data_IF_836209431151
#
_entry.id   IF_836209431151
#
_cell.length_a   1.000
_cell.length_b   1.000
_cell.length_c   1.000
_cell.angle_alpha   90.00
_cell.angle_beta   90.00
_cell.angle_gamma   90.00
#
_symmetry.space_group_name_H-M   'P 1'
#
loop_
_entity.id
_entity.type
_entity.pdbx_description
1 polymer ?
#
# COMPACT_ATOMS: atom_id res chain seq x y z
N UNK A 1 -33.09 3.31 -11.94
CA UNK A 1 -31.75 3.14 -11.43
C UNK A 1 -31.40 1.76 -10.42
N UNK A 2 -30.27 1.46 -11.10
CA UNK A 2 -30.04 0.02 -10.54
C UNK A 2 -29.57 0.76 -9.19
N UNK A 3 -29.63 0.00 -8.29
CA UNK A 3 -29.18 0.55 -6.81
C UNK A 3 -27.45 0.15 -6.38
N UNK A 4 -26.72 0.87 -6.50
CA UNK A 4 -25.29 0.40 -6.13
C UNK A 4 -24.68 -0.04 -4.94
N UNK A 5 -25.26 -1.23 -5.59
CA UNK A 5 -24.82 -2.58 -4.27
C UNK A 5 -23.23 -1.96 -3.88
N UNK A 6 -23.42 -1.53 -2.31
CA UNK A 6 -21.99 -1.22 -1.63
C UNK A 6 -21.35 -2.60 -1.30
N UNK A 7 -20.04 -2.37 -2.25
CA UNK A 7 -19.44 -2.87 -2.01
C UNK A 7 -18.83 -3.71 -0.44
N UNK A 8 -18.07 -4.36 -0.02
CA UNK A 8 -17.62 -4.35 1.28
C UNK A 8 -16.36 -4.30 1.21
N UNK A 9 -15.41 -4.29 0.86
CA UNK A 9 -13.66 -3.87 0.91
C UNK A 9 -13.60 -2.83 -0.86
N UNK A 10 -12.96 -1.96 -0.46
CA UNK A 10 -12.14 -1.54 -1.48
C UNK A 10 -11.25 -1.17 -1.60
N UNK A 11 -10.10 -2.18 -2.21
CA UNK A 11 -8.67 -2.14 -2.35
C UNK A 11 -8.43 -1.17 -3.16
N UNK A 12 -7.43 -0.76 -2.67
CA UNK A 12 -6.78 0.56 -2.71
C UNK A 12 -5.08 0.47 -3.91
N UNK A 13 -4.89 0.63 -5.09
CA UNK A 13 -3.88 0.75 -5.65
C UNK A 13 -3.26 2.13 -6.55
N UNK A 14 -2.24 2.40 -5.95
CA UNK A 14 -1.65 3.47 -6.42
C UNK A 14 -0.37 3.12 -7.12
N UNK A 15 -0.58 3.35 -9.11
CA UNK A 15 1.07 2.88 -9.60
C UNK A 15 1.43 4.43 -10.27
N UNK A 16 3.27 4.06 -10.16
CA UNK A 16 3.91 5.50 -10.80
C UNK A 16 4.95 4.71 -11.37
N UNK A 17 4.58 4.23 -13.01
CA UNK A 17 5.75 3.56 -13.36
C UNK A 17 6.35 2.45 -13.77
N UNK A 18 5.51 1.48 -12.49
CA UNK A 18 5.93 0.21 -11.97
C UNK A 18 5.90 -0.75 -13.34
N UNK A 19 6.51 -1.65 -13.29
CA UNK A 19 6.82 -2.68 -14.18
C UNK A 19 5.35 -3.47 -14.79
N UNK A 20 4.59 -3.52 -15.87
CA UNK A 20 3.33 -3.99 -16.18
C UNK A 20 3.17 -5.27 -15.37
N UNK A 21 4.37 -6.05 -15.25
CA UNK A 21 4.54 -7.51 -15.30
C UNK A 21 4.31 -7.68 -13.44
N UNK A 22 4.63 -6.39 -12.74
CA UNK A 22 4.47 -6.27 -11.14
C UNK A 22 3.03 -5.98 -11.15
N UNK A 23 2.46 -4.95 -11.22
CA UNK A 23 0.97 -4.46 -11.29
C UNK A 23 0.35 -5.76 -11.59
N UNK A 24 0.26 -6.35 -12.95
CA UNK A 24 -0.75 -7.51 -13.60
C UNK A 24 -0.51 -8.72 -11.78
N UNK A 25 0.65 -8.75 -11.72
CA UNK A 25 0.72 -9.72 -9.79
C UNK A 25 0.18 -9.17 -9.25
N UNK A 26 0.29 -7.89 -8.91
CA UNK A 26 -0.50 -7.45 -7.50
C UNK A 26 -1.97 -7.52 -7.84
N UNK A 27 -2.73 -7.19 -9.70
CA UNK A 27 -4.12 -7.22 -9.66
C UNK A 27 -4.77 -8.42 -9.29
N UNK A 28 -3.83 -9.59 -10.24
CA UNK A 28 -4.06 -10.78 -10.05
C UNK A 28 -4.38 -11.36 -8.66
N UNK A 29 -3.51 -11.13 -7.94
CA UNK A 29 -3.77 -11.39 -6.27
C UNK A 29 -4.41 -10.68 -5.73
N UNK A 30 -5.35 -9.55 -5.94
CA UNK A 30 -6.23 -9.40 -5.12
C UNK A 30 -7.88 -10.15 -6.07
N UNK A 31 -7.37 -10.53 -7.23
CA UNK A 31 -8.48 -10.69 -8.16
C UNK A 31 -8.78 -12.48 -7.09
N UNK A 32 -7.81 -13.08 -7.13
CA UNK A 32 -7.78 -14.46 -6.71
C UNK A 32 -8.00 -14.11 -4.75
N UNK A 33 -8.09 -13.41 -4.36
CA UNK A 33 -8.65 -13.40 -2.83
C UNK A 33 -9.95 -14.58 -2.82
N UNK A 34 -10.17 -15.59 -1.85
CA UNK A 34 -11.16 -16.27 -1.04
C UNK A 34 -12.61 -15.14 -1.39
N UNK A 35 -12.31 -13.68 -0.59
CA UNK A 35 -13.56 -13.12 -0.10
C UNK A 35 -13.73 -12.44 -1.47
N UNK A 36 -14.73 -12.18 -2.41
CA UNK A 36 -15.21 -11.44 -3.58
C UNK A 36 -16.12 -10.51 -3.67
N UNK A 37 -16.77 -10.05 -2.11
CA UNK A 37 -17.65 -8.44 -2.31
C UNK A 37 -16.69 -7.54 -2.25
N UNK A 38 -15.93 -7.54 -3.26
CA UNK A 38 -14.90 -6.00 -2.96
C UNK A 38 -14.52 -5.51 -4.64
N UNK A 39 -14.59 -4.10 -4.73
CA UNK A 39 -14.05 -3.88 -5.86
C UNK A 39 -12.48 -3.16 -5.61
N UNK A 40 -11.50 -3.40 -7.05
CA UNK A 40 -10.23 -3.04 -6.95
C UNK A 40 -10.13 -1.43 -7.30
N UNK A 41 -9.82 0.02 -7.29
CA UNK A 41 -9.61 0.88 -7.19
C UNK A 41 -8.22 1.31 -7.67
N UNK A 42 -8.05 1.22 -9.12
CA UNK A 42 -6.28 1.60 -9.83
C UNK A 42 -6.48 3.19 -9.33
N UNK A 43 -5.36 3.52 -8.87
CA UNK A 43 -4.80 4.89 -8.87
C UNK A 43 -3.42 5.71 -9.77
N UNK A 44 -3.71 5.45 -11.21
CA UNK A 44 -2.59 5.44 -11.99
C UNK A 44 -1.78 6.98 -11.59
N UNK A 45 -0.84 7.30 -10.92
CA UNK A 45 -0.37 8.59 -10.72
C UNK A 45 0.69 9.26 -12.16
N UNK A 46 0.03 9.10 -13.13
CA UNK A 46 0.72 9.79 -13.86
C UNK A 46 1.95 8.68 -14.58
N UNK A 47 1.72 7.54 -14.91
CA UNK A 47 3.01 6.59 -15.53
C UNK A 47 2.78 7.03 -17.08
N UNK A 48 3.77 6.89 -17.75
CA UNK A 48 4.38 6.66 -19.09
C UNK A 48 2.78 5.91 -19.98
N UNK A 49 3.14 6.92 -20.92
CA UNK A 49 1.86 5.84 -21.83
C UNK A 49 2.01 5.05 -22.45
N UNK A 50 3.28 4.19 -22.75
CA UNK A 50 2.88 3.11 -23.04
C UNK A 50 3.01 1.78 -21.53
N UNK A 51 3.39 2.10 -20.36
CA UNK A 51 2.93 1.53 -19.04
C UNK A 51 1.33 1.47 -18.83
N UNK A 52 0.65 3.04 -18.99
CA UNK A 52 -0.65 3.03 -18.58
C UNK A 52 -1.63 2.40 -19.87
N UNK A 53 -1.01 2.20 -20.75
CA UNK A 53 -2.03 1.59 -22.12
C UNK A 53 -2.32 0.40 -21.77
N UNK A 54 -0.80 -0.68 -21.59
CA UNK A 54 -1.24 -1.78 -21.20
C UNK A 54 -1.87 -2.00 -19.88
N UNK A 55 -1.66 -1.20 -18.83
CA UNK A 55 -2.77 -1.94 -18.15
C UNK A 55 -3.87 -1.56 -18.28
N UNK A 56 -4.43 -0.53 -18.66
CA UNK A 56 -5.86 -0.23 -18.88
C UNK A 56 -6.64 -1.32 -19.83
N UNK A 57 -5.96 -1.68 -21.19
CA UNK A 57 -5.78 -3.36 -21.80
C UNK A 57 -6.26 -4.37 -20.81
N UNK A 58 -5.57 -4.10 -19.90
CA UNK A 58 -5.41 -5.70 -19.26
C UNK A 58 -7.24 -5.04 -18.01
N UNK A 59 -6.94 -3.87 -17.64
CA UNK A 59 -8.09 -3.99 -16.34
C UNK A 59 -9.57 -3.95 -17.00
N UNK A 60 -9.43 -3.22 -18.20
CA UNK A 60 -10.86 -3.54 -18.94
C UNK A 60 -11.53 -5.01 -19.44
N UNK A 61 -10.58 -6.18 -19.07
CA UNK A 61 -10.97 -7.46 -18.90
C UNK A 61 -11.90 -7.66 -17.56
N UNK A 62 -12.15 -6.82 -16.71
CA UNK A 62 -12.60 -7.52 -15.36
C UNK A 62 -13.23 -5.54 -14.89
N UNK A 63 -13.74 -5.16 -15.66
CA UNK A 63 -15.14 -3.61 -15.63
C UNK A 63 -15.77 -4.01 -14.57
N UNK A 64 -16.37 -5.18 -14.22
CA UNK A 64 -16.83 -5.46 -12.56
C UNK A 64 -16.73 -5.59 -11.96
N UNK A 65 -15.04 -5.69 -11.59
CA UNK A 65 -14.28 -5.71 -10.30
C UNK A 65 -13.36 -4.47 -10.44
N UNK A 66 -12.47 -3.90 -11.33
CA UNK A 66 -11.80 -3.08 -11.38
C UNK A 66 -12.49 -1.28 -12.00
N UNK A 67 -12.23 -0.96 -11.30
CA UNK A 67 -11.97 0.84 -11.50
C UNK A 67 -10.77 1.50 -12.01
N UNK A 68 -10.47 1.87 -12.83
CA UNK A 68 -8.90 2.87 -13.16
C UNK A 68 -9.33 4.45 -13.59
N UNK A 69 -8.37 4.98 -12.84
CA UNK A 69 -8.45 6.70 -12.82
C UNK A 69 -6.78 6.63 -12.88
N UNK A 70 -6.61 7.49 -13.98
CA UNK A 70 -5.33 8.24 -14.47
C UNK A 70 -5.43 9.72 -14.24
N UNK A 71 -4.23 10.30 -13.41
CA UNK A 71 -4.22 11.50 -13.03
C UNK A 71 -2.67 12.15 -13.18
N UNK A 72 -2.46 13.31 -13.48
CA UNK A 72 -0.72 13.91 -13.45
C UNK A 72 -0.27 13.31 -11.79
N UNK A 73 1.09 13.08 -12.11
CA UNK A 73 1.81 12.95 -10.59
C UNK A 73 1.80 13.55 -10.01
N UNK A 74 1.40 12.82 -8.47
CA UNK A 74 1.06 13.77 -7.31
C UNK A 74 1.60 12.93 -5.57
N UNK A 75 2.09 12.00 -6.06
CA UNK A 75 2.50 10.92 -5.26
C UNK A 75 1.95 10.45 -4.83
N UNK A 76 1.93 8.92 -3.69
CA UNK A 76 1.45 8.21 -3.65
C UNK A 76 0.05 8.22 -2.83
N UNK A 77 0.40 8.80 -1.34
CA UNK A 77 -0.58 9.44 -0.50
C UNK A 77 -1.70 10.32 -1.05
N UNK A 78 -1.49 10.79 -2.10
CA UNK A 78 -2.63 11.96 -2.90
C UNK A 78 -3.22 10.91 -3.76
N UNK A 79 -2.78 9.91 -4.03
CA UNK A 79 -3.41 9.40 -5.21
C UNK A 79 -4.53 8.26 -4.37
N UNK A 80 -3.41 7.71 -3.23
CA UNK A 80 -4.65 7.03 -2.01
C UNK A 80 -5.46 7.91 -1.54
N UNK A 81 -5.60 8.95 -1.33
CA UNK A 81 -6.44 9.96 -0.74
C UNK A 81 -7.64 10.36 -1.85
N UNK A 82 -7.18 10.19 -3.19
CA UNK A 82 -8.47 10.18 -3.85
C UNK A 82 -9.24 8.53 -3.79
N UNK A 83 -8.37 7.82 -3.75
CA UNK A 83 -8.80 6.18 -3.86
C UNK A 83 -9.94 6.63 -3.15
N UNK A 84 -9.63 6.86 -1.74
CA UNK A 84 -10.73 7.07 -0.68
C UNK A 84 -11.49 7.59 -0.76
N UNK A 85 -12.26 9.08 -1.33
CA UNK A 85 -12.87 9.74 -1.97
C UNK A 85 -14.00 9.18 -2.82
N UNK A 86 -13.68 8.25 -3.90
CA UNK A 86 -14.25 7.43 -4.74
C UNK A 86 -14.94 6.01 -4.21
N UNK A 87 -14.33 5.51 -3.23
CA UNK A 87 -14.79 4.11 -2.78
C UNK A 87 -16.56 4.45 -1.98
N UNK A 88 -16.71 3.21 -2.54
CA UNK A 88 -18.17 3.34 -1.63
C UNK A 88 -18.29 2.00 -0.94
N UNK A 89 -17.54 1.86 0.35
CA UNK A 89 -17.01 0.33 0.81
C UNK A 89 -17.27 0.72 2.23
N UNK A 90 -17.52 0.09 3.10
CA UNK A 90 -17.38 -0.44 4.37
C UNK A 90 -16.14 -0.29 5.15
N UNK A 91 -15.13 -0.94 4.64
CA UNK A 91 -13.89 -1.16 4.95
C UNK A 91 -12.85 -0.73 3.51
N UNK A 92 -11.85 -0.24 3.73
CA UNK A 92 -10.31 -0.14 2.83
C UNK A 92 -9.46 -0.94 2.90
N UNK A 93 -8.81 -1.39 2.19
CA UNK A 93 -7.61 -1.97 2.09
C UNK A 93 -6.30 -1.44 0.96
N UNK A 94 -5.16 -1.41 1.11
CA UNK A 94 -4.07 -0.78 0.78
C UNK A 94 -3.07 -1.96 -0.16
N UNK A 95 -3.27 -2.17 -1.28
CA UNK A 95 -1.96 -2.71 -1.86
C UNK A 95 -1.08 -1.90 -3.19
N UNK A 96 0.54 -2.00 -2.75
CA UNK A 96 1.26 -1.48 -3.32
C UNK A 96 1.35 -2.41 -5.04
N UNK A 97 1.90 -1.74 -5.90
CA UNK A 97 1.71 -1.93 -7.51
C UNK A 97 2.53 -3.35 -7.41
N UNK A 98 3.77 -3.21 -6.14
CA UNK A 98 4.76 -4.39 -7.49
C UNK A 98 4.57 -5.38 -6.12
N UNK A 99 3.68 -5.30 -4.87
CA UNK A 99 3.36 -6.52 -3.91
C UNK A 99 2.44 -7.28 -4.30
N UNK A 100 1.89 -8.31 -3.10
CA UNK A 100 0.75 -9.25 -3.73
C UNK A 100 0.10 -9.67 -1.99
N UNK A 101 -0.64 -9.82 -2.45
CA UNK A 101 -1.82 -10.47 -1.03
C UNK A 101 -1.80 -12.33 -1.56
N UNK A 102 -1.76 -12.80 -0.40
CA UNK A 102 -1.71 -14.07 -0.46
C UNK A 102 -3.26 -14.00 0.14
N UNK A 103 -4.38 -15.64 -0.89
CA UNK A 103 -5.40 -15.54 -1.47
C UNK A 103 -6.42 -15.72 0.07
N UNK A 104 -5.96 -15.57 1.02
CA UNK A 104 -6.52 -15.47 2.16
C UNK A 104 -6.67 -13.69 3.13
N UNK A 105 -5.94 -13.20 2.06
CA UNK A 105 -5.72 -11.80 3.30
C UNK A 105 -6.96 -11.06 3.41
N UNK A 106 -7.97 -10.77 2.49
CA UNK A 106 -9.04 -9.95 2.99
C UNK A 106 -9.84 -10.79 3.73
N UNK A 107 -10.23 -11.79 3.75
CA UNK A 107 -11.16 -12.57 4.46
C UNK A 107 -10.46 -12.52 5.87
N UNK A 108 -9.21 -12.60 6.18
CA UNK A 108 -8.55 -12.77 7.30
C UNK A 108 -8.48 -11.11 7.72
N UNK A 109 -8.37 -10.09 7.15
CA UNK A 109 -8.35 -8.60 8.04
C UNK A 109 -9.63 -8.50 7.86
N UNK A 110 -10.76 -8.71 7.63
CA UNK A 110 -12.28 -8.52 7.21
C UNK A 110 -12.57 -8.94 8.75
N UNK A 111 -12.42 -10.02 9.38
CA UNK A 111 -12.69 -11.24 9.99
C UNK A 111 -12.03 -10.50 11.71
N UNK A 112 -10.79 -9.81 11.36
CA UNK A 112 -10.18 -8.72 12.85
C UNK A 112 -10.93 -7.67 12.76
N UNK A 113 -12.07 -7.18 11.68
CA UNK A 113 -12.49 -6.03 11.88
C UNK A 113 -13.98 -6.25 13.49
N UNK A 114 -14.20 -7.20 13.60
CA UNK A 114 -15.06 -7.97 14.83
C UNK A 114 -14.48 -7.63 15.86
N UNK A 115 -12.75 -7.15 16.16
CA UNK A 115 -12.33 -6.46 17.23
C UNK A 115 -12.30 -5.17 17.36
N UNK A 116 -11.25 -4.63 15.69
CA UNK A 116 -10.59 -3.86 15.88
C UNK A 116 -11.13 -2.57 14.79
N UNK A 117 -11.23 -1.28 14.83
CA UNK A 117 -11.95 -0.21 13.71
C UNK A 117 -10.41 -0.32 12.34
N UNK A 118 -9.30 -0.57 13.08
CA UNK A 118 -8.24 -0.77 11.88
C UNK A 118 -7.02 -1.54 12.61
N UNK A 119 -6.62 -1.57 11.40
CA UNK A 119 -5.19 -3.13 11.58
C UNK A 119 -4.25 -1.99 11.04
N UNK A 120 -3.02 -3.13 11.16
CA UNK A 120 -1.81 -2.81 10.21
C UNK A 120 -1.56 -4.35 10.54
N UNK A 121 -1.07 -5.10 9.14
CA UNK A 121 -0.59 -6.29 9.39
C UNK A 121 1.58 -6.64 9.30
N UNK A 122 1.28 -7.89 9.73
CA UNK A 122 2.97 -8.33 9.64
C UNK A 122 3.27 -8.79 7.86
N UNK A 123 4.24 -8.56 7.38
CA UNK A 123 4.17 -8.85 6.13
C UNK A 123 5.26 -10.51 5.85
N UNK A 124 4.85 -11.13 4.91
CA UNK A 124 5.67 -12.10 4.16
C UNK A 124 6.90 -11.35 3.63
N UNK A 125 7.92 -11.32 3.71
CA UNK A 125 8.89 -10.10 3.14
C UNK A 125 9.52 -10.96 2.69
N UNK A 126 10.05 -10.30 1.25
CA UNK A 126 10.95 -11.71 0.11
C UNK A 126 11.77 -10.18 0.01
N UNK A 127 13.14 -10.84 0.65
CA UNK A 127 14.66 -9.94 0.29
C UNK A 127 15.72 -10.78 -0.43
N UNK A 128 16.32 -9.97 -1.00
CA UNK A 128 17.72 -10.72 -1.26
C UNK A 128 18.42 -10.42 -0.35
N UNK A 129 19.23 -9.90 0.77
CA UNK A 129 19.82 -9.65 1.78
C UNK A 129 19.29 -9.53 2.89
N UNK A 130 19.85 -9.54 4.17
CA UNK A 130 19.01 -10.01 5.56
C UNK A 130 18.78 -8.00 5.84
N UNK A 131 19.76 -7.08 5.78
CA UNK A 131 20.08 -5.91 5.44
C UNK A 131 18.68 -5.24 4.87
N UNK A 132 17.67 -5.82 3.95
CA UNK A 132 16.53 -5.55 3.82
C UNK A 132 15.20 -5.78 4.50
N UNK A 133 15.24 -6.52 5.18
CA UNK A 133 14.46 -6.30 6.46
C UNK A 133 14.55 -5.14 7.36
N UNK A 134 14.98 -4.17 7.77
CA UNK A 134 15.59 -3.01 7.59
C UNK A 134 15.40 -1.87 6.95
N UNK A 135 14.77 -0.82 7.70
CA UNK A 135 14.17 0.44 7.14
C UNK A 135 14.15 1.99 7.88
N UNK A 136 14.86 2.81 7.43
CA UNK A 136 15.31 3.79 8.33
C UNK A 136 14.19 4.29 9.50
N UNK A 137 14.56 4.38 10.70
CA UNK A 137 13.61 5.21 11.49
C UNK A 137 13.10 6.13 11.33
N UNK A 138 11.61 6.70 11.56
CA UNK A 138 11.02 7.79 11.45
C UNK A 138 11.56 9.16 12.26
N UNK A 139 12.03 8.34 13.54
CA UNK A 139 12.60 9.32 14.34
C UNK A 139 13.97 9.78 14.52
N UNK A 140 14.54 8.91 13.66
CA UNK A 140 16.06 8.36 13.79
C UNK A 140 16.66 8.19 12.86
N UNK A 141 16.90 8.76 11.15
CA UNK A 141 17.43 8.31 9.96
C UNK A 141 18.93 7.05 10.19
N UNK A 142 19.14 8.04 11.10
CA UNK A 142 20.48 7.21 11.40
C UNK A 142 20.22 5.62 12.13
N UNK A 143 19.59 5.66 12.15
CA UNK A 143 18.46 4.11 12.67
C UNK A 143 17.56 3.46 12.02
N UNK A 144 18.23 2.38 11.69
CA UNK A 144 17.06 1.10 11.08
C UNK A 144 16.28 0.74 11.73
N UNK A 145 14.84 0.30 12.08
CA UNK A 145 14.03 -0.72 12.63
C UNK A 145 13.48 -1.98 11.30
N UNK A 146 13.59 -3.19 12.07
CA UNK A 146 12.57 -4.19 11.30
C UNK A 146 11.35 -4.03 10.41
N UNK A 147 11.41 -4.43 9.50
CA UNK A 147 10.00 -4.04 8.96
C UNK A 147 8.69 -4.47 9.57
N UNK A 148 8.97 -5.91 10.77
CA UNK A 148 7.53 -6.06 11.03
C UNK A 148 7.42 -5.10 12.36
N UNK A 149 8.27 -4.04 12.89
CA UNK A 149 8.08 -3.05 13.65
C UNK A 149 7.61 -1.69 13.32
N UNK A 150 8.08 -1.37 11.76
CA UNK A 150 6.95 -0.83 11.21
C UNK A 150 5.48 -0.21 10.99
N UNK A 151 4.76 0.50 10.63
CA UNK A 151 3.63 0.49 9.78
C UNK A 151 3.69 0.56 8.65
N UNK A 152 3.62 -0.57 7.81
CA UNK A 152 3.72 0.02 6.24
C UNK A 152 2.00 0.38 5.38
N UNK A 153 2.41 1.05 5.01
CA UNK A 153 1.54 1.68 4.01
C UNK A 153 0.42 0.76 3.66
N UNK A 154 0.88 -0.03 2.52
CA UNK A 154 0.20 -1.41 2.30
C UNK A 154 -0.68 -2.57 2.88
N UNK A 155 0.29 -2.54 4.25
CA UNK A 155 -0.68 -3.36 5.31
C UNK A 155 -1.78 -2.92 6.27
N UNK A 156 -2.35 -1.46 5.87
CA UNK A 156 -3.40 -0.76 6.62
C UNK A 156 -4.61 -1.67 5.99
N UNK A 157 -5.08 -2.14 6.87
CA UNK A 157 -7.19 -2.50 6.69
C UNK A 157 -8.09 -1.63 7.64
N UNK A 158 -9.16 -1.32 7.58
CA UNK A 158 -10.05 -0.89 8.47
C UNK A 158 -11.03 -0.11 7.99
N UNK A 159 -12.36 0.01 8.80
CA UNK A 159 -13.70 0.88 8.35
C UNK A 159 -13.29 2.68 7.80
N UNK A 160 -13.45 2.15 6.91
CA UNK A 160 -13.81 3.60 5.55
C UNK A 160 -13.73 4.74 6.15
N UNK A 161 -14.62 5.11 6.94
CA UNK A 161 -14.60 6.11 7.86
C UNK A 161 -13.66 7.32 8.38
N UNK A 162 -12.21 5.88 8.72
CA UNK A 162 -11.45 6.43 9.43
C UNK A 162 -10.50 6.73 8.35
N UNK A 163 -10.53 6.41 7.32
CA UNK A 163 -9.39 6.89 6.43
C UNK A 163 -10.32 8.25 5.61
N UNK A 164 -11.33 8.27 6.01
CA UNK A 164 -12.12 9.81 4.75
C UNK A 164 -11.92 10.76 6.33
N UNK A 165 -11.68 10.40 7.65
CA UNK A 165 -11.42 11.57 8.64
C UNK A 165 -9.81 11.78 8.81
N UNK A 166 -9.07 11.00 8.18
CA UNK A 166 -7.77 11.03 8.13
C UNK A 166 -6.81 10.86 7.31
N UNK A 167 -6.36 11.88 6.41
CA UNK A 167 -5.57 11.89 5.20
C UNK A 167 -4.03 11.24 5.33
N UNK A 168 -3.76 10.87 4.34
CA UNK A 168 -2.04 10.76 4.17
C UNK A 168 -1.29 11.89 3.97
N UNK A 169 -0.52 12.37 4.46
CA UNK A 169 0.22 13.75 3.93
C UNK A 169 1.38 13.13 3.39
N UNK A 170 1.34 14.32 1.88
CA UNK A 170 2.39 13.81 1.22
C UNK A 170 4.47 13.99 1.18
N UNK A 171 4.46 12.75 2.53
CA UNK A 171 5.66 12.60 3.60
C UNK A 171 6.32 11.50 3.54
N UNK A 172 7.49 11.16 4.41
CA UNK A 172 8.04 10.15 5.19
C UNK A 172 7.41 9.73 6.01
N UNK A 173 7.14 8.47 5.95
CA UNK A 173 6.33 7.65 7.00
C UNK A 173 5.06 8.03 7.16
N UNK A 174 4.45 8.86 6.18
CA UNK A 174 2.75 9.58 6.28
C UNK A 174 2.05 7.91 6.92
N UNK A 175 2.24 6.80 6.42
CA UNK A 175 1.45 5.33 6.94
C UNK A 175 1.59 5.31 8.35
N UNK A 176 2.91 5.56 9.16
CA UNK A 176 2.61 5.91 10.67
C UNK A 176 1.90 6.71 11.52
N UNK A 177 2.53 8.06 10.83
CA UNK A 177 1.82 9.01 11.27
C UNK A 177 0.10 8.79 11.14
N UNK A 178 -0.85 8.20 10.12
CA UNK A 178 -1.92 8.04 10.41
C UNK A 178 -2.49 7.09 11.22
N UNK A 179 -1.61 5.89 11.33
CA UNK A 179 -2.04 5.24 12.37
C UNK A 179 -2.01 5.74 13.83
N UNK A 180 -0.62 6.06 13.98
CA UNK A 180 -0.69 7.47 15.61
C UNK A 180 -1.71 8.20 15.67
N UNK A 181 -2.10 8.85 14.42
CA UNK A 181 -3.21 9.88 14.91
C UNK A 181 -4.49 8.91 14.74
N UNK A 182 -4.60 7.59 14.14
CA UNK A 182 -6.30 6.89 14.33
C UNK A 182 -6.45 5.98 15.97
N UNK A 183 -4.69 5.84 16.17
CA UNK A 183 -4.80 5.32 17.47
C UNK A 183 -5.04 6.11 18.92
N UNK A 184 -5.31 7.26 18.23
CA UNK A 184 -5.79 8.33 19.44
C UNK A 184 -6.94 8.04 19.82
N UNK A 185 -8.07 7.81 18.89
CA UNK A 185 -9.43 7.91 18.66
C UNK A 185 -10.42 6.54 18.99
N UNK A 186 -9.93 5.52 17.73
CA UNK A 186 -10.15 4.62 17.49
C UNK A 186 -9.32 3.27 18.11
N UNK A 187 -10.11 2.02 17.73
CA UNK A 187 -9.35 0.53 18.40
C UNK A 187 -8.60 0.06 17.27
N UNK A 188 -7.45 0.51 17.27
CA UNK A 188 -6.15 -0.08 16.27
C UNK A 188 -5.40 -0.95 17.07
N UNK A 189 -5.08 -2.22 15.93
CA UNK A 189 -4.04 -3.15 16.40
C UNK A 189 -3.18 -3.52 15.31
N UNK A 190 -1.83 -3.93 15.59
CA UNK A 190 -0.66 -4.03 14.92
C UNK A 190 -1.20 -5.85 15.06
N UNK A 191 -1.20 -6.74 13.81
CA UNK A 191 -1.59 -8.05 13.76
C UNK A 191 -0.64 -8.87 13.13
N UNK A 192 0.20 -9.85 13.98
CA UNK A 192 1.23 -11.14 13.50
C UNK A 192 0.64 -11.65 12.02
N UNK A 193 -0.14 -11.41 11.41
CA UNK A 193 -0.67 -12.10 10.30
C UNK A 193 0.25 -11.75 8.96
N UNK A 194 0.80 -12.57 8.51
CA UNK A 194 1.43 -12.22 7.45
C UNK A 194 0.99 -12.82 5.95
N UNK A 195 -0.23 -12.48 5.79
CA UNK A 195 -1.31 -12.61 4.55
C UNK A 195 -0.51 -11.67 3.31
N UNK A 196 0.05 -10.72 3.45
CA UNK A 196 0.70 -9.66 2.46
C UNK A 196 2.16 -10.17 2.36
N UNK A 197 2.37 -10.00 0.98
CA UNK A 197 3.69 -10.81 0.56
C UNK A 197 4.59 -8.69 0.03
N UNK A 198 5.43 -8.73 0.96
CA UNK A 198 5.87 -7.46 0.29
C UNK A 198 7.26 -7.92 -0.10
N UNK A 199 7.90 -6.98 -1.37
CA UNK A 199 8.82 -7.54 -2.28
C UNK A 199 10.08 -6.35 -1.98
N UNK A 200 10.96 -6.59 -1.03
CA UNK A 200 11.87 -5.57 -1.22
C UNK A 200 13.61 -5.86 -1.99
N UNK A 201 13.36 -6.74 -2.83
CA UNK A 201 14.20 -7.20 -3.57
C UNK A 201 14.25 -6.52 -4.87
N UNK A 202 13.73 -5.58 -5.06
CA UNK A 202 14.15 -4.56 -6.40
C UNK A 202 14.88 -3.22 -6.05
N UNK A 203 15.66 -3.30 -7.00
CA UNK A 203 16.81 -2.41 -6.81
C UNK A 203 16.51 -0.50 -6.86
N UNK A 204 15.02 -0.48 -7.19
CA UNK A 204 14.55 1.15 -7.32
C UNK A 204 13.78 1.65 -6.72
N UNK A 205 13.52 0.44 -5.10
CA UNK A 205 12.64 1.08 -4.38
C UNK A 205 12.60 2.56 -3.55
N UNK A 206 11.43 3.19 -3.12
CA UNK A 206 12.31 4.17 -2.24
C UNK A 206 13.27 4.00 -1.18
N UNK A 207 12.90 2.81 -0.64
CA UNK A 207 13.85 2.64 0.42
C UNK A 207 15.41 2.31 0.50
N UNK A 208 15.66 2.11 -0.78
CA UNK A 208 16.96 1.21 -1.45
C UNK A 208 17.43 2.74 -1.80
N UNK A 209 16.90 3.82 -3.11
CA UNK A 209 17.40 4.98 -2.92
C UNK A 209 17.42 5.69 -1.84
N UNK A 210 16.88 5.85 -0.74
CA UNK A 210 17.11 6.63 0.61
C UNK A 210 18.71 5.59 1.05
N UNK A 211 18.69 4.46 1.60
CA UNK A 211 19.92 3.85 1.83
C UNK A 211 21.05 4.23 0.82
N UNK A 212 20.93 3.99 -0.46
CA UNK A 212 22.11 4.88 -1.27
C UNK A 212 22.67 6.13 -0.86
N UNK A 213 21.68 7.17 -0.82
CA UNK A 213 21.48 8.28 -0.67
C UNK A 213 22.55 9.03 0.73
N UNK A 214 21.92 7.83 1.81
CA UNK A 214 22.66 8.30 2.69
C UNK A 214 24.04 7.79 3.08
N UNK A 215 24.38 6.73 2.03
CA UNK A 215 25.80 6.06 1.99
C UNK A 215 26.61 7.07 1.36
N UNK A 216 25.91 7.69 0.63
CA UNK A 216 27.28 8.78 -0.35
C UNK A 216 27.19 9.84 0.71
N UNK A 217 25.75 10.73 1.51
CA UNK A 217 26.27 11.38 2.13
C UNK A 217 27.29 11.68 3.27
N UNK A 218 27.53 10.12 3.91
CA UNK A 218 27.85 9.32 4.37
C UNK A 218 29.64 9.32 4.15
N UNK A 219 29.78 8.57 3.16
CA UNK A 219 31.09 8.95 2.45
C UNK A 219 32.20 10.21 1.83
N UNK A 220 31.08 11.31 1.59
CA UNK A 220 31.51 12.54 1.61
C UNK A 220 32.11 13.38 3.18
N UNK A 221 31.59 12.96 4.07
CA UNK A 221 31.77 13.25 5.39
C UNK A 221 33.30 12.74 5.96
N UNK A 222 33.31 11.60 5.00
CA UNK A 222 34.73 10.88 5.74
C UNK A 222 36.04 11.37 5.07
N UNK A 223 35.82 12.04 3.89
CA UNK A 223 37.25 12.64 2.66
C UNK A 223 37.10 13.73 3.09
N UNK A 224 36.81 14.53 4.03
CA UNK A 224 36.65 15.53 4.46
C UNK A 224 37.04 16.07 5.64
N UNK A 225 37.52 15.48 6.41
CA UNK A 225 37.98 14.65 7.56
C UNK A 225 39.08 14.61 8.03
#
# INVERSE_FOLDING_TARGET
>A
MKSQHQVTIAVLMATYNTPFSMTKRAIDSVLDQDFQDFELIILDDGSDYTISTKLLDYVQKFDDKISYFRHTNRGQSNSINRGIRLCNSSFVSIIDADDEYKPNHLSTCLKAMNHHDLIATHTDTIVNVFEDYYVPDKYNNNKNIHVDDCILFATLFGKTEIFKKNIFENKYAADSEFYEQASKIFNVAKLPTRTYIYYRNHINSITANMKQNNALLNMNYVDNA
#
